data_IF_731409376308
#
_entry.id   IF_731409376308
#
_cell.length_a   1.000
_cell.length_b   1.000
_cell.length_c   1.000
_cell.angle_alpha   90.00
_cell.angle_beta   90.00
_cell.angle_gamma   90.00
#
_symmetry.space_group_name_H-M   'P 1'
#
loop_
_entity.id
_entity.type
_entity.pdbx_description
1 polymer ?
#
# COMPACT_ATOMS: atom_id res chain seq x y z
N UNK A 1 -9.96 -1.61 -17.83
CA UNK A 1 -8.49 -1.43 -16.97
C UNK A 1 -7.93 -0.09 -17.85
N UNK A 2 -7.83 0.88 -16.68
CA UNK A 2 -6.90 1.75 -17.64
C UNK A 2 -5.82 2.37 -16.69
N UNK A 3 -4.65 2.17 -17.05
CA UNK A 3 -3.57 2.04 -16.89
C UNK A 3 -2.46 2.93 -16.99
N UNK A 4 -1.82 3.66 -16.05
CA UNK A 4 -0.73 4.82 -16.15
C UNK A 4 0.62 4.42 -16.07
N UNK A 5 1.29 4.27 -17.25
CA UNK A 5 2.36 4.16 -17.67
C UNK A 5 3.62 5.64 -17.42
N UNK A 6 4.39 5.26 -16.70
CA UNK A 6 5.24 6.56 -16.47
C UNK A 6 6.50 6.40 -16.64
N UNK A 7 7.32 6.26 -17.70
CA UNK A 7 8.53 5.49 -18.27
C UNK A 7 9.47 7.01 -19.19
N UNK A 8 10.51 7.29 -18.93
CA UNK A 8 10.83 7.78 -19.93
C UNK A 8 11.97 7.32 -21.39
N UNK A 9 11.95 5.67 -21.39
CA UNK A 9 12.45 5.18 -22.50
C UNK A 9 10.93 4.95 -23.26
N UNK A 10 11.66 5.73 -24.44
CA UNK A 10 9.92 5.80 -25.39
C UNK A 10 10.26 4.39 -26.09
N UNK A 11 10.87 3.26 -26.54
CA UNK A 11 10.98 2.50 -26.59
C UNK A 11 10.31 1.19 -25.81
N UNK A 12 10.83 1.20 -24.39
CA UNK A 12 10.02 0.42 -23.19
C UNK A 12 8.66 0.85 -23.37
N UNK A 13 8.57 2.51 -23.15
CA UNK A 13 6.81 3.00 -23.44
C UNK A 13 6.24 2.06 -24.78
N UNK A 14 6.81 2.58 -25.72
CA UNK A 14 5.65 1.51 -27.06
C UNK A 14 5.85 0.21 -26.61
N UNK A 15 6.47 -0.27 -25.99
CA UNK A 15 6.70 -1.79 -26.15
C UNK A 15 5.83 -2.68 -25.14
N UNK A 16 5.41 -2.02 -23.84
CA UNK A 16 4.37 -2.09 -22.62
C UNK A 16 3.26 -1.92 -23.13
N UNK A 17 2.85 -0.74 -23.71
CA UNK A 17 1.61 -0.04 -24.07
C UNK A 17 1.29 -1.23 -25.25
N UNK A 18 1.97 -1.51 -26.34
CA UNK A 18 1.50 -2.48 -27.26
C UNK A 18 0.46 -3.39 -27.19
N UNK A 19 1.78 -3.72 -25.97
CA UNK A 19 1.48 -5.12 -25.59
C UNK A 19 0.00 -5.07 -24.59
N UNK A 20 0.26 -4.12 -23.40
CA UNK A 20 -1.33 -3.93 -22.54
C UNK A 20 -2.16 -3.54 -23.49
N UNK A 21 -2.13 -2.39 -24.56
CA UNK A 21 -3.42 -2.47 -25.25
C UNK A 21 -3.73 -3.47 -25.85
N UNK A 22 -3.23 -4.96 -26.81
CA UNK A 22 -3.50 -5.74 -27.16
C UNK A 22 -4.29 -6.83 -26.31
N UNK A 23 -4.23 -6.70 -24.62
CA UNK A 23 -4.58 -7.82 -23.47
C UNK A 23 -5.87 -6.91 -22.91
N UNK A 24 -6.39 -5.92 -23.85
CA UNK A 24 -7.49 -5.19 -23.73
C UNK A 24 -7.88 -4.03 -22.53
N UNK A 25 -6.20 -3.07 -22.52
CA UNK A 25 -5.98 -2.32 -21.25
C UNK A 25 -5.84 -0.73 -21.75
N UNK A 26 -6.80 0.17 -21.37
CA UNK A 26 -6.44 1.72 -22.26
C UNK A 26 -5.03 1.71 -21.44
N UNK A 27 -4.11 2.18 -22.34
CA UNK A 27 -2.87 2.76 -21.90
C UNK A 27 -2.66 4.32 -22.02
N UNK A 28 -2.16 4.81 -20.76
CA UNK A 28 -1.80 6.26 -20.80
C UNK A 28 -0.45 6.64 -20.23
N UNK A 29 0.51 7.42 -21.50
CA UNK A 29 2.28 7.14 -20.94
C UNK A 29 2.26 8.70 -20.42
N UNK A 30 3.48 8.52 -20.09
CA UNK A 30 4.02 10.08 -19.71
C UNK A 30 5.85 9.74 -19.53
N UNK A 31 6.43 10.21 -20.15
CA UNK A 31 7.53 10.33 -20.12
C UNK A 31 8.58 11.06 -19.36
N UNK A 32 8.05 12.27 -18.40
CA UNK A 32 8.38 12.98 -17.96
C UNK A 32 8.14 13.60 -16.45
N UNK A 33 8.28 13.20 -15.25
CA UNK A 33 7.99 12.87 -13.87
C UNK A 33 7.51 14.54 -13.71
N UNK A 34 8.30 15.73 -14.16
CA UNK A 34 7.62 16.65 -13.78
C UNK A 34 5.63 16.65 -14.04
N UNK A 35 5.85 16.36 -14.82
CA UNK A 35 4.23 16.10 -15.56
C UNK A 35 3.13 14.71 -15.16
N UNK A 36 3.90 13.67 -14.78
CA UNK A 36 3.33 12.80 -14.19
C UNK A 36 2.16 12.82 -12.96
N UNK A 37 2.66 13.71 -12.01
CA UNK A 37 1.39 14.07 -11.19
C UNK A 37 0.22 14.72 -11.36
N UNK A 38 0.02 15.38 -12.53
CA UNK A 38 -0.64 16.49 -12.72
C UNK A 38 -1.58 15.03 -13.79
N UNK A 39 -1.10 14.49 -14.49
CA UNK A 39 -1.66 13.49 -15.74
C UNK A 39 -2.57 12.14 -14.62
N UNK A 40 -1.52 11.57 -13.46
CA UNK A 40 -2.42 10.60 -12.68
C UNK A 40 -3.65 11.47 -11.96
N UNK A 41 -3.56 12.05 -11.86
CA UNK A 41 -4.70 13.27 -11.29
C UNK A 41 -5.85 13.76 -12.33
N UNK A 42 -5.95 14.01 -13.19
CA UNK A 42 -6.58 14.27 -14.38
C UNK A 42 -7.52 12.99 -14.72
N UNK A 43 -6.54 11.92 -14.93
CA UNK A 43 -6.85 10.66 -15.36
C UNK A 43 -7.36 9.74 -14.78
N UNK A 44 -7.07 9.34 -13.41
CA UNK A 44 -7.89 8.47 -12.36
C UNK A 44 -7.31 7.06 -13.32
N UNK A 45 -6.00 6.88 -12.92
CA UNK A 45 -5.67 5.05 -13.51
C UNK A 45 -6.42 4.09 -12.64
N UNK A 46 -6.83 3.14 -12.92
CA UNK A 46 -6.95 1.99 -12.03
C UNK A 46 -5.82 1.64 -11.55
N UNK A 47 -4.93 1.44 -11.88
CA UNK A 47 -3.21 1.12 -11.74
C UNK A 47 -2.13 1.76 -12.43
N UNK A 48 -1.02 2.29 -11.56
CA UNK A 48 0.31 2.96 -12.11
C UNK A 48 1.92 1.80 -12.34
N UNK A 49 2.18 2.23 -13.37
CA UNK A 49 3.33 1.51 -13.84
C UNK A 49 4.61 2.56 -13.73
N UNK A 50 5.36 2.73 -12.44
CA UNK A 50 6.32 3.68 -12.53
C UNK A 50 8.05 3.68 -12.43
N UNK A 51 8.59 4.05 -13.21
CA UNK A 51 9.88 3.98 -13.21
C UNK A 51 10.35 5.63 -12.37
N UNK A 52 11.64 4.86 -11.70
CA UNK A 52 12.25 6.21 -10.80
C UNK A 52 13.44 6.73 -11.66
N UNK A 53 13.62 6.36 -12.70
CA UNK A 53 14.60 7.45 -13.40
C UNK A 53 14.08 8.10 -14.09
N UNK A 54 13.59 9.16 -13.54
CA UNK A 54 12.58 10.10 -14.81
C UNK A 54 13.24 11.43 -14.80
N UNK A 55 13.24 12.00 -16.49
CA UNK A 55 14.04 13.62 -16.20
C UNK A 55 12.90 14.07 -15.43
N UNK A 56 13.29 15.37 -15.60
CA UNK A 56 12.25 16.71 -14.51
C UNK A 56 12.27 16.37 -13.22
N UNK A 57 11.26 14.94 -12.47
CA UNK A 57 11.34 14.77 -11.43
C UNK A 57 11.33 13.52 -10.95
N UNK A 58 12.03 12.73 -9.69
CA UNK A 58 12.43 11.73 -9.59
C UNK A 58 11.31 10.54 -9.36
N UNK A 59 11.01 9.35 -9.84
CA UNK A 59 10.01 9.24 -9.31
C UNK A 59 9.33 8.53 -8.01
N UNK A 60 10.13 8.30 -7.49
CA UNK A 60 10.05 8.25 -5.87
C UNK A 60 9.42 9.54 -5.38
N UNK A 61 9.89 10.93 -5.84
CA UNK A 61 9.16 12.11 -5.47
C UNK A 61 8.09 12.37 -5.73
N UNK A 62 7.56 11.95 -7.26
CA UNK A 62 6.10 11.73 -7.54
C UNK A 62 5.50 10.87 -7.13
N UNK A 63 5.61 9.25 -6.75
CA UNK A 63 4.99 8.60 -5.90
C UNK A 63 4.57 9.15 -4.95
N UNK A 64 5.43 9.90 -4.09
CA UNK A 64 5.64 10.69 -2.58
C UNK A 64 4.32 11.84 -2.80
N UNK A 65 4.75 12.88 -3.49
CA UNK A 65 3.51 13.77 -3.68
C UNK A 65 2.17 13.00 -3.88
N UNK A 66 1.68 12.22 -4.81
CA UNK A 66 0.63 11.15 -5.34
C UNK A 66 0.21 11.13 -3.85
N UNK A 67 1.12 10.57 -3.08
CA UNK A 67 0.54 9.77 -2.03
C UNK A 67 -0.05 10.87 -0.97
N UNK A 68 0.73 11.96 -0.86
CA UNK A 68 0.56 13.56 -0.01
C UNK A 68 -1.04 14.06 -0.89
N UNK A 69 -1.25 14.00 -1.96
CA UNK A 69 -2.25 14.40 -2.39
C UNK A 69 -3.42 13.61 -2.55
N UNK A 70 -3.26 12.78 -1.74
CA UNK A 70 -4.33 11.29 -1.29
C UNK A 70 -4.86 10.38 -2.20
N UNK A 71 -4.19 10.52 -3.47
CA UNK A 71 -3.95 9.35 -4.41
C UNK A 71 -4.09 7.79 -3.99
N UNK A 72 -4.77 7.08 -3.86
CA UNK A 72 -4.39 5.45 -3.34
C UNK A 72 -4.79 4.52 -4.56
N UNK A 73 -4.18 5.33 -5.72
CA UNK A 73 -3.96 4.19 -7.24
C UNK A 73 -3.10 3.10 -6.78
N UNK A 74 -2.94 2.17 -7.16
CA UNK A 74 -1.75 0.90 -6.86
C UNK A 74 -1.12 1.16 -7.90
N UNK A 75 0.15 1.17 -7.00
CA UNK A 75 1.41 1.57 -7.57
C UNK A 75 3.02 0.11 -7.82
N UNK A 76 2.56 -0.15 -8.96
CA UNK A 76 4.16 -1.48 -9.20
C UNK A 76 5.64 -0.32 -9.97
N UNK A 77 6.58 -0.15 -9.51
CA UNK A 77 7.97 0.47 -9.75
C UNK A 77 8.41 -0.57 -10.35
N UNK A 78 9.04 0.13 -11.62
CA UNK A 78 10.04 -0.75 -12.81
C UNK A 78 10.50 0.27 -12.95
N UNK A 79 12.11 -0.37 -12.62
CA UNK A 79 13.03 0.25 -12.42
C UNK A 79 14.50 -0.39 -12.17
N UNK A 80 15.73 -0.14 -13.15
CA UNK A 80 17.31 -0.46 -13.05
C UNK A 80 17.37 -0.91 -11.72
N UNK A 81 17.00 0.09 -10.79
CA UNK A 81 17.39 0.39 -9.34
C UNK A 81 17.66 -1.14 -8.44
N UNK A 82 18.00 -1.84 -8.48
CA UNK A 82 17.73 -3.04 -7.72
C UNK A 82 18.69 -3.28 -6.58
N UNK A 83 18.88 -2.29 -5.55
CA UNK A 83 19.45 -2.86 -4.37
C UNK A 83 18.13 -2.90 -3.38
N UNK A 84 18.63 -3.68 -2.44
CA UNK A 84 17.32 -3.70 -1.47
C UNK A 84 17.06 -2.64 -0.70
N UNK A 85 18.01 -1.96 -0.73
CA UNK A 85 18.09 -0.29 -0.05
C UNK A 85 16.60 0.62 -0.60
N UNK A 86 16.90 0.31 -2.01
CA UNK A 86 16.38 1.10 -3.01
C UNK A 86 14.30 0.65 -3.20
N UNK A 87 14.14 -1.05 -2.68
CA UNK A 87 13.60 -1.69 -2.89
C UNK A 87 12.57 -0.85 -1.37
N UNK A 88 13.40 -1.05 -0.21
CA UNK A 88 12.64 -0.23 1.03
C UNK A 88 12.43 0.85 0.72
N UNK A 89 13.05 1.59 0.42
CA UNK A 89 12.52 3.01 0.01
C UNK A 89 11.09 3.20 -0.85
N UNK A 90 11.39 2.57 -1.85
CA UNK A 90 10.07 2.50 -2.58
C UNK A 90 8.59 2.33 -2.03
N UNK A 91 8.83 0.82 -1.51
CA UNK A 91 7.57 0.67 -0.81
C UNK A 91 7.10 1.05 0.86
N UNK A 92 8.13 1.42 0.87
CA UNK A 92 7.72 3.00 2.23
C UNK A 92 7.22 4.56 1.94
N UNK A 93 7.99 4.37 0.71
CA UNK A 93 7.38 5.90 -0.13
C UNK A 93 5.63 5.35 -0.69
N UNK A 94 5.23 4.04 -0.53
CA UNK A 94 3.87 3.61 -0.85
C UNK A 94 3.58 3.05 -2.23
N UNK A 95 4.40 2.75 -2.69
CA UNK A 95 4.27 1.69 -3.64
C UNK A 95 3.96 0.55 -3.24
N UNK A 96 3.00 -0.10 -3.83
CA UNK A 96 2.60 -1.42 -3.67
C UNK A 96 2.96 -3.02 -4.50
N UNK A 97 3.95 -2.96 -5.21
CA UNK A 97 4.95 -3.77 -5.51
C UNK A 97 6.51 -3.07 -6.21
N UNK A 98 7.39 -4.42 -6.44
CA UNK A 98 8.50 -3.40 -6.98
C UNK A 98 9.06 -4.59 -7.95
N UNK A 99 8.96 -4.36 -9.43
CA UNK A 99 9.76 -5.11 -10.08
C UNK A 99 10.90 -4.62 -10.59
N UNK A 100 12.07 -5.49 -10.88
CA UNK A 100 13.23 -4.95 -11.09
C UNK A 100 13.52 -5.12 -12.74
N UNK A 101 14.59 -4.09 -13.60
CA UNK A 101 14.85 -4.39 -15.04
C UNK A 101 15.68 -5.25 -15.04
N UNK A 102 15.61 -6.27 -15.46
CA UNK A 102 14.89 -6.87 -16.70
C UNK A 102 13.82 -7.53 -15.78
N UNK A 103 12.66 -7.62 -16.29
CA UNK A 103 11.26 -8.33 -16.53
C UNK A 103 10.56 -9.01 -17.25
N UNK A 104 9.96 -10.04 -16.86
CA UNK A 104 9.35 -10.98 -17.76
C UNK A 104 7.89 -10.35 -17.86
N UNK A 105 7.20 -9.85 -19.13
CA UNK A 105 5.91 -9.48 -19.36
C UNK A 105 4.58 -10.05 -18.86
N UNK A 106 4.89 -11.30 -19.08
CA UNK A 106 3.83 -12.07 -18.03
C UNK A 106 3.72 -12.05 -16.72
N UNK A 107 4.97 -12.19 -16.10
CA UNK A 107 5.16 -12.02 -14.33
C UNK A 107 4.58 -10.17 -14.14
N UNK A 108 4.77 -9.06 -14.72
CA UNK A 108 4.75 -7.81 -15.00
C UNK A 108 3.15 -7.54 -15.09
N UNK A 109 2.44 -8.51 -16.03
CA UNK A 109 0.92 -8.60 -16.07
C UNK A 109 0.44 -9.13 -14.60
N UNK A 110 0.79 -10.98 -14.18
CA UNK A 110 -0.12 -11.27 -13.47
C UNK A 110 0.23 -10.46 -12.00
N UNK A 111 1.44 -9.39 -12.06
CA UNK A 111 1.49 -8.86 -10.93
C UNK A 111 0.46 -7.54 -10.69
N UNK A 112 0.45 -6.75 -12.17
CA UNK A 112 -1.16 -5.75 -11.82
C UNK A 112 -2.09 -6.31 -11.92
N UNK A 113 -2.71 -7.28 -12.59
CA UNK A 113 -3.99 -7.96 -12.48
C UNK A 113 -4.18 -8.04 -10.83
N UNK A 114 -3.40 -8.81 -10.19
CA UNK A 114 -3.40 -9.53 -8.26
C UNK A 114 -3.68 -7.75 -8.01
N UNK A 115 -2.68 -6.87 -8.58
CA UNK A 115 -3.06 -5.61 -7.34
C UNK A 115 -4.28 -4.73 -7.71
N UNK A 116 -4.38 -4.61 -9.33
CA UNK A 116 -5.91 -4.39 -9.18
C UNK A 116 -7.05 -5.13 -8.51
N UNK A 117 -7.19 -6.37 -9.08
CA UNK A 117 -8.46 -7.24 -8.14
C UNK A 117 -7.96 -6.77 -6.71
N UNK A 118 -7.08 -6.76 -6.45
CA UNK A 118 -6.91 -6.18 -4.42
C UNK A 118 -8.00 -5.39 -4.00
N UNK A 119 -7.46 -4.01 -4.89
CA UNK A 119 -8.18 -2.86 -4.89
C UNK A 119 -9.48 -2.82 -4.99
N UNK A 120 -9.90 -3.46 -6.21
CA UNK A 120 -10.86 -3.53 -6.41
C UNK A 120 -12.25 -4.62 -5.34
N UNK A 121 -11.46 -5.84 -5.34
CA UNK A 121 -11.98 -6.40 -3.75
C UNK A 121 -12.03 -5.27 -2.61
N UNK A 122 -11.41 -4.13 -2.17
CA UNK A 122 -11.47 -3.35 -1.19
C UNK A 122 -12.64 -2.39 -1.96
N UNK A 123 -12.96 -1.93 -3.15
CA UNK A 123 -13.71 -0.99 -3.43
C UNK A 123 -15.52 -1.68 -3.63
N UNK A 124 -15.64 -2.65 -3.64
CA UNK A 124 -16.56 -3.86 -3.52
C UNK A 124 -17.47 -3.97 -2.65
N UNK A 125 -16.56 -3.71 -1.28
CA UNK A 125 -17.64 -3.82 -0.54
C UNK A 125 -18.39 -2.48 -0.06
N UNK A 126 -18.16 -1.65 -1.28
CA UNK A 126 -19.04 -0.11 -0.19
C UNK A 126 -20.19 0.14 -1.22
N UNK A 127 -21.18 -0.56 -0.97
CA UNK A 127 -22.68 0.04 -0.97
C UNK A 127 -23.14 -0.40 0.29
N UNK A 128 -22.76 0.71 1.24
CA UNK A 128 -23.15 1.02 2.58
C UNK A 128 -23.43 2.88 2.79
N UNK A 129 -23.84 3.52 3.26
CA UNK A 129 -23.98 5.00 3.38
C UNK A 129 -22.71 5.48 4.37
N UNK A 130 -22.23 6.07 3.40
CA UNK A 130 -20.69 7.56 3.57
C UNK A 130 -20.18 7.07 4.94
N UNK A 131 -19.09 6.47 4.68
CA UNK A 131 -17.88 6.99 5.19
C UNK A 131 -17.15 5.88 5.84
N UNK A 132 -17.07 4.24 5.28
CA UNK A 132 -17.17 3.07 5.92
C UNK A 132 -15.55 2.36 5.24
N UNK A 133 -15.03 2.32 5.86
CA UNK A 133 -13.07 1.52 5.15
C UNK A 133 -13.94 0.28 5.46
N UNK A 134 -13.04 -0.80 4.50
CA UNK A 134 -13.34 -1.90 3.85
C UNK A 134 -13.54 -2.95 5.43
N UNK A 135 -14.70 -3.90 5.78
CA UNK A 135 -14.61 -4.45 6.89
C UNK A 135 -13.68 -5.72 6.89
N UNK A 136 -13.01 -5.68 7.82
CA UNK A 136 -12.01 -7.09 7.90
C UNK A 136 -12.16 -7.53 9.20
N UNK A 137 -12.88 -8.99 8.83
CA UNK A 137 -12.82 -10.07 10.02
C UNK A 137 -13.75 -9.42 11.33
N UNK A 138 -14.89 -8.46 10.53
CA UNK A 138 -15.72 -7.81 11.29
C UNK A 138 -15.05 -6.61 11.95
N UNK A 139 -14.35 -6.51 12.36
CA UNK A 139 -13.41 -5.24 12.05
C UNK A 139 -13.47 -3.90 11.12
N UNK A 140 -13.89 -2.78 11.44
CA UNK A 140 -14.30 -1.33 10.91
C UNK A 140 -13.18 -0.53 11.13
N UNK A 141 -12.54 0.15 10.74
CA UNK A 141 -12.01 1.11 11.01
C UNK A 141 -12.40 2.63 10.43
N UNK A 142 -13.13 3.61 11.30
CA UNK A 142 -13.79 4.77 10.99
C UNK A 142 -12.16 5.37 10.66
N UNK A 143 -13.12 6.44 9.42
CA UNK A 143 -11.64 7.40 8.49
C UNK A 143 -11.44 8.83 9.27
N UNK A 144 -12.57 8.86 9.92
CA UNK A 144 -13.14 10.30 9.96
C UNK A 144 -12.88 10.97 11.73
N UNK A 145 -13.09 9.57 12.78
CA UNK A 145 -12.81 9.70 14.18
C UNK A 145 -11.50 8.84 14.22
N UNK A 146 -11.09 7.94 13.02
CA UNK A 146 -9.74 6.62 13.34
C UNK A 146 -10.21 5.62 14.59
N UNK A 147 -11.25 5.64 14.49
CA UNK A 147 -11.64 4.68 16.15
C UNK A 147 -12.28 3.06 15.00
N UNK A 148 -11.71 2.11 15.73
CA UNK A 148 -11.86 0.66 14.92
C UNK A 148 -13.14 0.43 16.23
N UNK A 149 -14.59 0.05 15.04
CA UNK A 149 -15.77 -0.80 15.58
C UNK A 149 -15.37 -2.19 15.05
N UNK A 150 -16.27 -3.19 15.98
CA UNK A 150 -16.12 -4.63 15.52
C UNK A 150 -17.70 -5.00 15.79
N UNK A 151 -18.43 -5.52 14.70
CA UNK A 151 -19.65 -5.64 14.57
C UNK A 151 -20.82 -4.53 14.65
N UNK A 152 -20.17 -2.95 14.11
CA UNK A 152 -20.75 -1.81 14.65
C UNK A 152 -20.45 -1.13 16.18
N UNK A 153 -20.04 -1.88 17.44
CA UNK A 153 -19.30 -1.64 18.49
C UNK A 153 -18.21 -0.79 18.55
N UNK A 154 -17.78 0.12 19.00
CA UNK A 154 -16.34 0.55 19.35
C UNK A 154 -15.33 -0.69 20.08
N UNK A 155 -14.37 -0.58 19.31
CA UNK A 155 -13.19 -1.43 20.26
C UNK A 155 -12.63 -0.52 21.01
N UNK A 156 -12.63 -1.03 22.51
CA UNK A 156 -12.07 -0.52 23.65
C UNK A 156 -10.76 -0.28 23.76
N UNK A 157 -9.59 0.41 23.04
CA UNK A 157 -8.04 0.21 22.94
C UNK A 157 -7.94 0.91 23.77
N UNK A 158 -6.52 1.49 24.04
CA UNK A 158 -5.72 2.52 24.47
C UNK A 158 -4.63 3.28 23.32
N UNK A 159 -4.17 4.48 23.62
CA UNK A 159 -3.97 4.92 22.02
C UNK A 159 -3.06 4.40 21.01
N UNK A 160 -2.18 3.42 22.09
CA UNK A 160 -1.08 2.85 21.15
C UNK A 160 -1.20 1.47 21.06
N UNK A 161 -2.15 0.67 20.96
CA UNK A 161 -3.03 -0.48 21.34
C UNK A 161 -3.68 0.20 19.79
N UNK A 162 -4.62 0.98 19.39
CA UNK A 162 -5.58 1.86 18.69
C UNK A 162 -4.02 1.92 17.25
N UNK A 163 -3.29 2.79 17.89
CA UNK A 163 -2.69 3.27 16.44
C UNK A 163 -1.71 1.66 16.16
N UNK A 164 -1.42 0.74 16.60
CA UNK A 164 -0.87 -0.31 16.50
C UNK A 164 -1.99 -1.33 15.02
N UNK A 165 -3.39 -1.26 16.12
CA UNK A 165 -4.01 -1.82 14.96
C UNK A 165 -3.88 -1.60 13.51
N UNK A 166 -4.79 0.20 13.70
CA UNK A 166 -4.79 0.75 12.69
C UNK A 166 -3.56 0.70 11.54
N UNK A 167 -2.31 0.59 11.93
CA UNK A 167 -1.59 0.31 10.84
C UNK A 167 -1.30 -0.65 10.12
N UNK A 168 -1.61 -1.86 10.98
CA UNK A 168 -1.78 -3.32 10.72
C UNK A 168 -3.36 -3.49 9.54
N UNK A 169 -4.12 -2.99 10.15
CA UNK A 169 -5.59 -3.55 9.42
C UNK A 169 -5.88 -2.29 8.62
N UNK A 170 -4.91 -1.53 7.88
CA UNK A 170 -4.52 -0.94 6.61
C UNK A 170 -4.67 -1.97 5.13
N UNK A 171 -3.39 -2.71 5.65
CA UNK A 171 -2.68 -3.94 4.67
C UNK A 171 -3.06 -5.12 5.41
N UNK A 172 -3.98 -5.82 5.61
CA UNK A 172 -4.11 -7.03 6.50
C UNK A 172 -3.33 -7.89 5.44
N UNK A 173 -2.71 -9.22 6.40
CA UNK A 173 -1.88 -10.34 5.49
C UNK A 173 -0.39 -9.49 5.27
N UNK A 174 -0.25 -8.75 5.30
CA UNK A 174 0.86 -8.01 5.09
C UNK A 174 1.87 -7.69 6.42
N UNK A 175 2.81 -8.40 6.34
CA UNK A 175 4.12 -7.85 7.41
C UNK A 175 4.48 -6.01 7.41
N UNK A 176 4.51 -5.44 8.59
CA UNK A 176 4.93 -4.52 8.90
C UNK A 176 6.60 -4.58 9.69
N UNK A 177 7.27 -4.08 9.83
CA UNK A 177 8.54 -4.12 9.88
C UNK A 177 8.74 -3.48 12.11
N UNK A 178 8.98 -4.02 12.51
CA UNK A 178 9.15 -3.97 14.36
C UNK A 178 9.17 -2.46 14.48
N UNK A 179 10.67 -1.64 13.41
CA UNK A 179 10.80 -0.99 13.12
C UNK A 179 9.84 0.12 13.01
N UNK A 180 9.31 -0.15 12.11
CA UNK A 180 8.00 0.85 11.40
C UNK A 180 6.79 1.31 12.40
N UNK A 181 6.69 0.16 12.53
CA UNK A 181 5.42 0.16 13.62
C UNK A 181 5.89 0.67 15.10
N UNK A 182 7.02 0.90 15.80
CA UNK A 182 7.46 1.50 16.91
C UNK A 182 7.41 3.09 16.63
N UNK A 183 7.92 3.69 15.46
CA UNK A 183 7.24 4.97 14.97
C UNK A 183 5.83 5.31 15.28
N UNK A 184 5.25 4.67 14.79
CA UNK A 184 4.18 4.63 14.24
C UNK A 184 3.26 4.57 15.88
N UNK A 185 3.43 3.89 16.65
CA UNK A 185 3.00 3.39 17.81
C UNK A 185 3.44 4.63 19.14
N UNK A 186 4.57 5.25 19.00
CA UNK A 186 5.71 6.01 19.73
C UNK A 186 5.96 7.53 19.11
N UNK A 187 5.22 8.06 18.24
CA UNK A 187 5.53 9.20 17.36
C UNK A 187 6.21 10.48 18.57
N UNK A 188 7.53 10.52 18.45
CA UNK A 188 8.16 11.43 18.84
C UNK A 188 8.93 11.03 20.08
N UNK A 189 9.36 10.26 20.51
CA UNK A 189 9.96 9.04 21.23
C UNK A 189 11.07 8.92 20.61
N UNK A 190 12.28 9.45 21.30
CA UNK A 190 13.66 9.06 20.19
C UNK A 190 14.39 7.72 20.95
N UNK A 191 14.19 7.29 22.58
CA UNK A 191 14.62 6.11 22.90
C UNK A 191 13.70 5.10 23.46
N UNK A 192 12.98 4.38 22.33
CA UNK A 192 11.84 3.22 22.43
C UNK A 192 12.60 2.28 22.42
N UNK A 193 12.63 1.65 23.59
CA UNK A 193 13.00 -0.16 23.74
C UNK A 193 12.65 -0.32 23.02
N UNK A 194 13.41 -1.44 22.18
CA UNK A 194 12.79 -2.22 21.03
C UNK A 194 11.61 -3.69 21.74
N UNK A 195 11.38 -3.37 22.70
CA UNK A 195 10.47 -4.34 23.76
C UNK A 195 9.19 -3.34 23.93
N UNK A 196 8.90 -2.16 23.87
CA UNK A 196 7.93 -1.65 24.48
C UNK A 196 6.89 -1.94 23.38
N UNK A 197 6.92 -1.83 21.71
CA UNK A 197 5.94 -2.60 20.74
C UNK A 197 5.55 -4.18 20.95
N UNK A 198 6.29 -5.11 21.75
CA UNK A 198 5.99 -6.00 22.32
C UNK A 198 4.61 -6.45 23.02
N UNK A 199 4.69 -5.30 24.66
CA UNK A 199 4.31 -5.24 25.23
C UNK A 199 2.64 -4.53 25.13
N UNK A 200 2.84 -3.49 24.06
CA UNK A 200 1.61 -3.65 23.16
C UNK A 200 0.86 -4.34 22.64
N UNK A 201 1.64 -4.84 21.46
CA UNK A 201 0.94 -6.25 20.80
C UNK A 201 0.23 -7.11 21.37
N UNK A 202 1.47 -7.58 22.47
CA UNK A 202 0.57 -8.39 23.79
C UNK A 202 -0.96 -8.31 24.25
N UNK A 203 -1.29 -7.04 24.83
CA UNK A 203 -2.24 -6.65 25.22
C UNK A 203 -2.95 -6.02 23.74
N UNK A 204 -2.84 -6.28 22.87
CA UNK A 204 -3.68 -5.50 21.59
C UNK A 204 -4.35 -6.94 21.18
N UNK A 205 -3.65 -8.19 21.07
CA UNK A 205 -4.02 -9.67 21.25
C UNK A 205 -5.27 -10.00 21.97
N UNK A 206 -4.98 -9.78 23.25
CA UNK A 206 -5.84 -10.37 24.07
C UNK A 206 -7.30 -9.69 23.50
N UNK A 207 -7.33 -8.31 23.14
CA UNK A 207 -8.06 -7.36 23.02
C UNK A 207 -9.12 -7.67 21.40
N UNK A 208 -8.60 -7.86 20.65
CA UNK A 208 -9.10 -8.86 19.66
C UNK A 208 -9.55 -10.11 19.14
N UNK A 209 -9.01 -10.96 20.33
CA UNK A 209 -9.29 -12.40 20.13
C UNK A 209 -10.72 -12.78 20.10
N UNK A 210 -11.55 -11.89 20.11
CA UNK A 210 -12.92 -12.78 19.86
C UNK A 210 -13.48 -11.83 18.49
N UNK A 211 -12.47 -11.24 17.58
CA UNK A 211 -12.96 -10.72 16.23
C UNK A 211 -12.50 -11.77 15.10
N UNK A 212 -11.92 -13.26 15.47
CA UNK A 212 -11.81 -13.80 14.25
C UNK A 212 -10.33 -13.13 13.82
N UNK A 213 -9.89 -12.10 14.04
CA UNK A 213 -8.46 -11.50 13.44
C UNK A 213 -7.15 -12.02 14.71
N UNK A 214 -5.93 -12.34 14.42
CA UNK A 214 -4.88 -12.40 14.92
C UNK A 214 -3.90 -11.47 14.56
N UNK A 215 -3.20 -11.49 15.74
CA UNK A 215 -1.82 -10.25 15.44
C UNK A 215 -0.95 -11.29 15.62
N UNK A 216 0.34 -11.58 14.76
CA UNK A 216 1.13 -12.74 14.11
C UNK A 216 2.45 -12.06 14.32
N UNK A 217 3.36 -12.27 15.36
CA UNK A 217 4.51 -12.13 15.20
C UNK A 217 5.39 -12.74 13.90
N UNK A 218 5.89 -12.36 13.43
CA UNK A 218 7.33 -13.25 12.12
C UNK A 218 8.39 -12.46 12.58
N UNK A 219 9.18 -13.53 13.54
CA UNK A 219 10.41 -13.32 13.58
C UNK A 219 11.57 -12.77 12.77
N UNK A 220 12.07 -11.37 12.85
CA UNK A 220 12.91 -11.07 11.44
C UNK A 220 12.08 -10.23 10.48
N UNK A 221 10.68 -10.16 10.50
CA UNK A 221 10.24 -9.33 9.51
C UNK A 221 8.93 -8.35 10.23
N UNK A 222 8.60 -8.46 11.44
CA UNK A 222 7.70 -7.88 12.30
C UNK A 222 6.12 -8.16 12.86
N UNK A 223 5.23 -7.50 12.45
CA UNK A 223 3.88 -8.23 13.00
C UNK A 223 3.14 -7.81 10.91
N UNK A 224 1.98 -9.25 11.22
CA UNK A 224 1.06 -8.83 10.36
C UNK A 224 -0.70 -8.95 11.04
N UNK A 225 -1.18 -8.57 10.38
CA UNK A 225 -2.60 -9.65 11.21
C UNK A 225 -3.17 -10.62 9.89
N UNK A 226 -3.64 -11.19 10.34
CA UNK A 226 -4.79 -12.29 9.77
C UNK A 226 -5.54 -13.35 10.25
N UNK A 227 -6.51 -13.75 9.41
CA UNK A 227 -7.90 -14.01 10.10
C UNK A 227 -7.32 -15.68 10.81
N UNK A 228 -8.44 -15.80 11.86
CA UNK A 228 -8.42 -17.17 12.43
C UNK A 228 -9.41 -18.23 11.41
N UNK A 229 -8.79 -19.01 10.83
CA UNK A 229 -9.58 -20.31 10.74
C UNK A 229 -10.39 -20.69 11.52
#
# INVERSE_FOLDING_TARGET
>A
MKLLLIEDNPTMQTTLQRTFERRGMQVLTCGDGARALALWQASLPDAVLLDLSLPGRDGLQVLGDARAAGLTTPVIILTARGTVGDRIIGLNTGADDYLPKPFDLDELEARLRALVRRSASASETVNGPIGRTAVWCGMQLDKDNGAVYFEGQPLELAPRELALLRAVLQKPGHAIAKERLTELVFPGESQVQPEAIEVVAYRLRKKIAHTGAQLVTLRGLGYLLKATT
#
